data_IF_126892536658
#
_entry.id   IF_126892536658
#
_cell.length_a   1.000
_cell.length_b   1.000
_cell.length_c   1.000
_cell.angle_alpha   90.00
_cell.angle_beta   90.00
_cell.angle_gamma   90.00
#
_symmetry.space_group_name_H-M   'P 1'
#
loop_
_entity.id
_entity.type
_entity.pdbx_description
1 polymer ?
#
# COMPACT_ATOMS: atom_id res chain seq x y z
N UNK A 1 -29.29 -6.67 19.25
CA UNK A 1 -28.94 -8.13 19.04
C UNK A 1 -27.94 -8.36 17.74
N UNK A 2 -27.34 -9.89 18.15
CA UNK A 2 -26.94 -10.34 16.94
C UNK A 2 -27.43 -10.86 16.08
N UNK A 3 -26.71 -11.00 14.99
CA UNK A 3 -27.62 -11.46 13.42
C UNK A 3 -26.50 -12.05 12.47
N UNK A 4 -26.58 -13.56 11.87
CA UNK A 4 -25.91 -13.50 10.71
C UNK A 4 -25.60 -12.26 9.75
N UNK A 5 -24.82 -12.32 8.96
CA UNK A 5 -24.45 -11.36 8.17
C UNK A 5 -25.80 -11.53 6.79
N UNK A 6 -26.21 -12.60 6.26
CA UNK A 6 -27.48 -12.56 5.29
C UNK A 6 -28.85 -12.35 5.87
N UNK A 7 -28.86 -12.75 7.22
CA UNK A 7 -30.21 -12.39 7.85
C UNK A 7 -30.07 -10.79 8.37
N UNK A 8 -29.14 -10.04 8.51
CA UNK A 8 -29.37 -8.77 8.37
C UNK A 8 -29.72 -8.09 6.97
N UNK A 9 -28.51 -8.54 5.83
CA UNK A 9 -28.67 -7.95 4.66
C UNK A 9 -28.86 -9.10 3.41
N UNK A 10 -30.27 -9.29 3.50
CA UNK A 10 -30.46 -10.70 2.35
C UNK A 10 -30.00 -10.21 1.13
N UNK A 11 -30.08 -8.99 0.37
CA UNK A 11 -29.77 -8.29 -0.44
C UNK A 11 -28.07 -7.98 -0.95
N UNK A 12 -27.38 -7.63 -0.03
CA UNK A 12 -26.14 -7.74 -0.86
C UNK A 12 -25.33 -9.02 -0.67
N UNK A 13 -24.97 -9.28 -1.95
CA UNK A 13 -24.33 -10.53 -2.68
C UNK A 13 -23.15 -9.98 -3.25
N UNK A 14 -21.95 -9.97 -2.89
CA UNK A 14 -20.68 -9.95 -3.62
C UNK A 14 -20.79 -10.87 -4.66
N UNK A 15 -20.15 -10.06 -5.94
CA UNK A 15 -20.30 -11.44 -6.81
C UNK A 15 -19.06 -12.32 -6.57
N UNK A 16 -18.62 -12.04 -5.79
CA UNK A 16 -16.94 -13.31 -5.55
C UNK A 16 -17.35 -14.27 -4.54
N UNK A 17 -17.16 -16.10 -5.23
CA UNK A 17 -17.85 -16.78 -4.19
C UNK A 17 -16.71 -16.95 -3.01
N UNK A 18 -15.01 -16.63 -3.18
CA UNK A 18 -14.67 -17.00 -1.63
C UNK A 18 -14.91 -15.36 -0.64
N UNK A 19 -15.59 -14.65 -0.88
CA UNK A 19 -15.84 -13.36 -0.67
C UNK A 19 -17.18 -13.77 0.17
N UNK A 20 -17.84 -14.23 0.04
CA UNK A 20 -19.49 -14.80 0.04
C UNK A 20 -19.13 -15.94 1.01
N UNK A 21 -18.54 -16.77 1.34
CA UNK A 21 -18.00 -17.57 2.01
C UNK A 21 -17.48 -17.38 3.28
N UNK A 22 -16.66 -15.89 3.07
CA UNK A 22 -16.26 -15.33 4.14
C UNK A 22 -17.30 -15.22 4.77
N UNK A 23 -18.00 -14.14 4.67
CA UNK A 23 -19.14 -13.67 5.45
C UNK A 23 -20.02 -14.43 5.48
N UNK A 24 -20.16 -15.52 5.11
CA UNK A 24 -21.49 -16.72 6.29
C UNK A 24 -20.50 -16.83 7.01
N UNK A 25 -19.26 -16.43 7.47
CA UNK A 25 -18.99 -16.83 8.92
C UNK A 25 -18.87 -15.60 9.69
N UNK A 26 -19.35 -14.60 9.48
CA UNK A 26 -19.54 -13.00 10.37
C UNK A 26 -21.23 -12.99 10.72
N UNK A 27 -20.92 -12.27 11.73
CA UNK A 27 -22.14 -11.98 12.66
C UNK A 27 -21.86 -10.28 12.87
N UNK A 28 -23.51 -9.69 12.66
CA UNK A 28 -23.46 -8.14 12.52
C UNK A 28 -24.22 -7.78 14.05
N UNK A 29 -22.83 -7.42 15.03
CA UNK A 29 -23.41 -7.00 15.99
C UNK A 29 -23.73 -5.65 16.37
N UNK A 30 -24.00 -4.82 15.92
CA UNK A 30 -24.42 -3.31 16.05
C UNK A 30 -24.81 -2.74 14.08
N UNK A 31 -25.85 -1.98 13.78
CA UNK A 31 -25.93 -0.89 12.42
C UNK A 31 -25.78 0.26 13.29
N UNK A 32 -25.22 1.28 12.63
CA UNK A 32 -25.40 2.76 13.40
C UNK A 32 -25.20 3.76 12.24
N UNK A 33 -26.46 4.77 11.89
CA UNK A 33 -26.52 5.59 11.24
C UNK A 33 -26.17 6.68 11.80
N UNK A 34 -25.00 7.53 11.01
CA UNK A 34 -24.48 8.95 11.58
C UNK A 34 -25.21 9.97 10.20
N UNK A 35 -26.38 10.44 10.61
CA UNK A 35 -26.65 11.20 9.24
C UNK A 35 -25.78 12.83 9.37
N UNK A 36 -25.32 13.36 10.61
CA UNK A 36 -24.50 14.47 10.71
C UNK A 36 -23.42 13.99 9.50
N UNK A 37 -22.98 13.23 9.90
CA UNK A 37 -21.75 12.53 8.34
C UNK A 37 -22.27 11.85 7.35
N UNK A 38 -23.16 11.69 7.12
CA UNK A 38 -23.68 11.28 5.90
C UNK A 38 -22.83 9.24 6.12
N UNK A 39 -22.87 8.97 7.56
CA UNK A 39 -21.90 7.72 7.44
C UNK A 39 -23.04 6.52 7.87
N UNK A 40 -23.29 5.43 7.99
CA UNK A 40 -23.19 4.09 8.05
C UNK A 40 -22.11 3.20 8.54
N UNK A 41 -22.29 2.66 9.86
CA UNK A 41 -21.42 2.03 9.94
C UNK A 41 -22.07 0.67 10.88
N UNK A 42 -21.13 -0.06 10.52
CA UNK A 42 -21.64 -1.63 10.34
C UNK A 42 -20.44 -1.97 11.41
N UNK A 43 -21.02 -2.90 12.28
CA UNK A 43 -19.90 -3.72 13.49
C UNK A 43 -20.10 -4.79 13.32
N UNK A 44 -18.61 -5.75 13.01
CA UNK A 44 -19.12 -6.99 12.36
C UNK A 44 -17.92 -7.91 13.13
N UNK A 45 -18.29 -8.79 13.80
CA UNK A 45 -17.63 -9.99 14.84
C UNK A 45 -17.48 -11.03 13.63
N UNK A 46 -16.15 -11.46 13.17
CA UNK A 46 -15.92 -12.62 12.35
C UNK A 46 -14.73 -13.36 13.22
N UNK A 47 -15.16 -15.06 13.21
CA UNK A 47 -14.14 -15.84 13.35
C UNK A 47 -13.12 -16.45 11.95
N UNK A 48 -12.76 -15.88 11.18
CA UNK A 48 -12.03 -16.35 10.00
C UNK A 48 -11.54 -15.09 9.69
N UNK A 49 -10.30 -15.08 9.55
CA UNK A 49 -8.85 -13.85 8.98
C UNK A 49 -9.77 -13.04 7.98
N UNK A 50 -10.11 -12.09 7.38
CA UNK A 50 -11.00 -11.02 6.39
C UNK A 50 -9.76 -9.71 6.00
N UNK A 51 -9.36 -10.00 4.61
CA UNK A 51 -8.08 -8.99 4.42
C UNK A 51 -9.14 -7.94 4.27
N UNK A 52 -8.07 -6.80 4.57
CA UNK A 52 -8.90 -4.98 4.27
C UNK A 52 -9.44 -4.65 2.90
N UNK A 53 -9.10 -5.58 2.31
CA UNK A 53 -8.90 -5.41 0.57
C UNK A 53 -10.42 -6.02 0.29
N UNK A 54 -10.56 -7.49 0.86
CA UNK A 54 -12.11 -7.78 1.33
C UNK A 54 -13.10 -7.19 1.81
N UNK A 55 -12.86 -6.32 2.83
CA UNK A 55 -13.88 -5.59 3.26
C UNK A 55 -14.37 -4.45 2.36
N UNK A 56 -13.13 -3.64 1.77
CA UNK A 56 -13.57 -2.40 1.13
C UNK A 56 -14.16 -2.56 -0.34
N UNK A 57 -14.04 -3.87 -0.82
CA UNK A 57 -14.80 -4.69 -2.13
C UNK A 57 -16.09 -4.25 -1.16
N UNK A 58 -16.49 -5.18 -0.18
CA UNK A 58 -18.10 -5.65 0.38
C UNK A 58 -18.38 -3.72 0.93
N UNK A 59 -17.65 -3.30 1.45
CA UNK A 59 -18.08 -1.63 1.30
C UNK A 59 -18.51 -0.97 0.68
N UNK A 60 -17.94 -1.28 -0.78
CA UNK A 60 -17.86 -0.59 -2.13
C UNK A 60 -19.41 -1.36 -2.41
N UNK A 61 -19.90 -2.41 -2.64
CA UNK A 61 -21.17 -3.38 -3.05
C UNK A 61 -22.29 -2.58 -2.05
N UNK A 62 -21.92 -2.32 -0.84
CA UNK A 62 -23.00 -1.59 0.14
C UNK A 62 -22.65 -0.44 -0.08
N UNK A 63 -22.26 0.88 -0.90
CA UNK A 63 -22.35 2.35 -1.45
C UNK A 63 -23.28 2.07 -2.68
N UNK A 64 -22.88 0.94 -3.23
CA UNK A 64 -23.46 0.56 -4.49
C UNK A 64 -24.81 0.45 -4.64
N UNK A 65 -25.41 -0.16 -3.93
CA UNK A 65 -26.45 -0.88 -3.91
C UNK A 65 -27.71 -0.24 -2.86
N UNK A 66 -27.32 0.41 -1.49
CA UNK A 66 -27.99 0.88 -0.69
C UNK A 66 -27.70 2.51 -0.30
N UNK A 67 -25.80 2.31 -0.49
CA UNK A 67 -25.82 3.78 -0.32
C UNK A 67 -26.25 5.25 -1.61
N UNK A 68 -26.43 4.92 -2.60
CA UNK A 68 -26.40 5.33 -3.87
C UNK A 68 -28.23 5.96 -4.22
N UNK A 69 -28.88 5.75 -3.11
CA UNK A 69 -30.13 6.26 -2.64
C UNK A 69 -30.27 7.36 -2.35
N UNK A 70 -29.39 7.38 -0.85
CA UNK A 70 -29.13 7.77 0.46
C UNK A 70 -28.07 9.19 0.85
N UNK A 71 -27.26 9.01 -0.30
CA UNK A 71 -25.86 9.60 -0.29
C UNK A 71 -25.02 9.75 1.07
N UNK A 72 -24.83 7.98 1.41
CA UNK A 72 -24.56 7.73 2.62
C UNK A 72 -23.21 7.43 2.45
N UNK A 73 -22.00 6.81 3.02
CA UNK A 73 -20.82 6.17 3.13
C UNK A 73 -20.63 5.12 3.87
N UNK A 74 -20.65 3.49 3.81
CA UNK A 74 -20.35 2.85 4.34
C UNK A 74 -19.47 2.67 5.03
N UNK A 75 -18.80 2.37 6.00
CA UNK A 75 -17.66 1.40 7.01
C UNK A 75 -18.04 0.60 7.79
N UNK A 76 -17.36 -0.64 7.42
CA UNK A 76 -17.23 -1.83 8.17
C UNK A 76 -16.37 -1.36 9.53
N UNK A 77 -16.50 -2.18 10.83
CA UNK A 77 -16.11 -2.24 12.13
C UNK A 77 -15.71 -3.26 12.26
N UNK A 78 -15.03 -3.71 11.72
CA UNK A 78 -14.52 -5.44 12.10
C UNK A 78 -13.59 -6.02 13.31
N UNK A 79 -14.23 -6.37 14.23
CA UNK A 79 -13.41 -7.67 15.20
C UNK A 79 -13.02 -9.16 15.28
N UNK A 80 -12.28 -9.53 14.94
CA UNK A 80 -12.28 -10.80 15.29
C UNK A 80 -11.70 -11.86 16.28
N UNK A 81 -12.35 -12.54 16.34
CA UNK A 81 -12.36 -13.54 17.51
C UNK A 81 -11.63 -14.78 16.77
N UNK A 82 -10.14 -14.72 16.83
CA UNK A 82 -9.30 -15.95 16.04
C UNK A 82 -9.23 -16.54 17.42
N UNK A 83 -8.76 -18.38 16.66
CA UNK A 83 -8.38 -18.99 17.75
C UNK A 83 -6.87 -18.91 18.26
N UNK A 84 -6.48 -19.47 19.13
CA UNK A 84 -5.39 -18.89 19.76
C UNK A 84 -3.93 -19.40 19.30
N UNK A 85 -3.95 -19.95 17.97
CA UNK A 85 -2.97 -20.03 17.20
C UNK A 85 -2.52 -19.22 16.56
N UNK A 86 -3.80 -17.87 16.04
CA UNK A 86 -3.27 -16.28 15.99
C UNK A 86 -2.15 -15.36 16.75
N UNK A 87 -0.71 -15.99 16.70
CA UNK A 87 0.11 -15.35 18.28
C UNK A 87 0.19 -13.65 16.91
N UNK A 88 0.67 -12.59 17.58
CA UNK A 88 0.87 -11.51 16.89
C UNK A 88 1.68 -11.20 16.03
N UNK A 89 3.17 -12.85 16.09
CA UNK A 89 3.56 -12.89 14.89
C UNK A 89 3.11 -13.30 14.03
N UNK A 90 2.45 -14.16 14.19
CA UNK A 90 2.23 -14.96 12.66
C UNK A 90 1.14 -14.52 12.03
N UNK A 91 -0.05 -13.30 12.70
CA UNK A 91 -1.08 -12.40 12.46
C UNK A 91 -0.16 -11.70 11.67
N UNK A 92 1.01 -10.67 11.96
CA UNK A 92 1.33 -9.86 11.51
C UNK A 92 2.04 -10.48 9.83
N UNK A 93 2.32 -11.72 9.73
CA UNK A 93 3.01 -12.47 8.63
C UNK A 93 1.54 -12.48 7.93
N UNK A 94 0.57 -12.74 8.08
CA UNK A 94 -0.80 -13.19 7.22
C UNK A 94 -1.75 -11.90 7.04
N UNK A 95 -1.14 -10.89 7.80
CA UNK A 95 -2.56 -9.96 7.87
C UNK A 95 -1.14 -8.21 7.46
N UNK A 96 -0.19 -8.62 6.86
CA UNK A 96 0.75 -7.12 6.51
C UNK A 96 0.25 -6.67 5.56
N UNK A 97 -0.19 -7.50 4.67
CA UNK A 97 -1.07 -6.99 3.41
C UNK A 97 -1.99 -6.03 3.19
N UNK A 98 -3.12 -6.64 4.07
CA UNK A 98 -4.27 -5.40 4.93
C UNK A 98 -3.62 -4.71 5.35
N UNK A 99 -2.94 -5.01 6.78
CA UNK A 99 -2.24 -3.45 7.05
C UNK A 99 -1.16 -1.91 6.14
N UNK A 100 -0.70 -2.89 4.85
CA UNK A 100 -0.41 -1.74 4.00
C UNK A 100 -1.50 -0.76 3.43
N UNK A 101 -2.68 -1.89 3.50
CA UNK A 101 -3.63 -1.29 2.31
C UNK A 101 -4.02 -0.22 3.56
N UNK A 102 -4.47 -0.68 3.98
CA UNK A 102 -4.79 0.55 5.30
C UNK A 102 -4.17 1.85 5.44
N UNK A 103 -2.76 1.79 5.96
CA UNK A 103 -1.57 2.80 5.65
C UNK A 103 -1.92 3.44 4.50
N UNK A 104 -1.99 3.00 3.26
CA UNK A 104 -1.77 3.46 1.58
C UNK A 104 -3.01 4.59 1.89
N UNK A 105 -4.11 4.45 2.48
CA UNK A 105 -5.09 4.82 2.78
C UNK A 105 -5.34 6.29 3.75
N UNK A 106 -4.90 5.85 4.62
CA UNK A 106 -4.34 6.81 6.13
C UNK A 106 -3.57 7.43 5.08
N UNK A 107 -2.09 7.39 5.44
CA UNK A 107 -1.25 8.14 5.27
C UNK A 107 0.19 7.42 3.63
N UNK A 108 0.46 8.04 3.03
CA UNK A 108 1.57 7.35 1.69
C UNK A 108 2.62 7.37 2.48
N UNK A 109 3.24 8.60 3.19
CA UNK A 109 4.47 8.19 3.95
C UNK A 109 4.71 7.00 4.98
N UNK A 110 3.93 6.99 5.64
CA UNK A 110 3.82 5.81 6.62
C UNK A 110 4.15 4.53 5.97
N UNK A 111 3.11 4.11 5.07
CA UNK A 111 2.90 3.24 3.85
C UNK A 111 4.17 2.97 3.47
N UNK A 112 5.17 3.53 2.87
CA UNK A 112 6.02 3.52 2.31
C UNK A 112 7.49 3.60 3.64
N UNK A 113 7.42 3.80 4.63
CA UNK A 113 8.42 3.58 5.63
C UNK A 113 7.96 2.03 6.19
N UNK A 114 6.75 1.54 6.35
CA UNK A 114 6.57 0.20 7.11
C UNK A 114 6.50 -1.05 5.62
N UNK A 115 6.64 -0.74 4.49
CA UNK A 115 6.93 -1.09 3.00
C UNK A 115 8.13 -1.94 3.28
N UNK A 116 9.04 -0.85 3.44
CA UNK A 116 10.21 -0.76 3.88
C UNK A 116 11.19 -1.93 4.84
N UNK A 117 9.94 -1.71 5.78
CA UNK A 117 10.75 -1.95 7.41
C UNK A 117 10.76 -3.31 6.91
N UNK A 118 11.58 -4.28 8.33
CA UNK A 118 12.14 -5.42 8.92
C UNK A 118 11.38 -5.35 9.92
N UNK A 119 10.85 -6.50 10.37
CA UNK A 119 9.57 -6.79 11.39
C UNK A 119 10.18 -8.01 11.90
N UNK A 120 10.84 -8.00 13.19
CA UNK A 120 11.47 -9.10 13.81
C UNK A 120 10.73 -9.55 15.33
N UNK A 121 10.20 -10.34 15.61
CA UNK A 121 9.96 -11.09 17.31
C UNK A 121 10.71 -11.26 17.92
N UNK A 122 10.66 -10.34 18.85
CA UNK A 122 11.72 -11.18 20.17
C UNK A 122 10.78 -12.27 20.71
N UNK A 123 9.51 -12.17 21.35
CA UNK A 123 8.67 -12.34 22.19
C UNK A 123 7.35 -12.80 21.19
N UNK A 124 6.68 -13.73 21.49
CA UNK A 124 5.18 -13.43 20.85
C UNK A 124 4.53 -12.32 21.30
N UNK A 125 4.57 -11.42 21.81
CA UNK A 125 3.61 -10.26 22.27
C UNK A 125 4.91 -9.31 21.45
N UNK A 126 6.18 -8.71 21.89
CA UNK A 126 7.23 -7.79 21.76
C UNK A 126 7.35 -7.88 20.20
N UNK A 127 7.58 -7.29 19.61
CA UNK A 127 7.80 -6.63 18.24
C UNK A 127 8.93 -5.34 18.34
N UNK A 128 9.90 -5.72 17.13
CA UNK A 128 10.91 -4.52 16.80
C UNK A 128 10.72 -4.14 15.16
N UNK A 129 10.40 -2.90 15.02
CA UNK A 129 10.50 -2.34 13.25
C UNK A 129 11.65 -1.85 13.48
N UNK A 130 12.21 -2.16 12.48
CA UNK A 130 13.58 -1.52 11.76
C UNK A 130 13.36 -0.99 10.77
N UNK A 131 13.43 0.28 10.80
CA UNK A 131 13.14 1.48 9.24
C UNK A 131 14.53 1.97 9.00
N UNK A 132 14.42 2.65 8.16
CA UNK A 132 15.95 3.77 7.63
C UNK A 132 15.28 5.13 8.57
N UNK A 133 16.80 5.12 8.41
CA UNK A 133 16.86 6.19 9.29
C UNK A 133 16.39 7.73 8.48
N UNK A 134 15.47 8.11 8.25
CA UNK A 134 14.91 9.31 7.30
C UNK A 134 14.30 9.98 8.41
N UNK A 135 14.32 11.66 7.72
CA UNK A 135 13.27 12.86 8.94
C UNK A 135 11.80 12.50 9.07
N UNK A 136 11.64 11.67 7.44
CA UNK A 136 9.93 11.59 7.96
C UNK A 136 9.85 10.24 8.58
N UNK A 137 10.41 9.11 8.19
CA UNK A 137 10.88 7.81 9.46
C UNK A 137 10.64 8.61 10.83
N UNK A 138 11.42 9.72 11.60
CA UNK A 138 11.42 10.08 12.28
C UNK A 138 10.09 10.56 13.16
N UNK A 139 9.33 11.38 12.27
CA UNK A 139 8.20 12.32 12.28
C UNK A 139 6.97 11.04 12.36
N UNK A 140 6.91 9.92 11.52
CA UNK A 140 5.79 9.20 11.47
C UNK A 140 5.76 7.73 12.61
N UNK A 141 7.09 7.72 13.13
CA UNK A 141 7.49 6.39 13.98
C UNK A 141 6.53 6.45 14.92
N UNK A 142 6.31 7.65 15.92
CA UNK A 142 5.06 7.20 16.70
C UNK A 142 3.73 7.14 16.40
N UNK A 143 3.27 7.85 15.17
CA UNK A 143 1.93 7.30 14.65
C UNK A 143 2.03 6.03 14.25
N UNK A 144 2.68 5.54 13.46
CA UNK A 144 3.06 4.15 12.91
C UNK A 144 2.93 2.86 14.01
N UNK A 145 3.41 3.63 14.89
CA UNK A 145 3.58 2.66 16.05
C UNK A 145 1.96 2.85 16.89
N UNK A 146 1.30 3.39 16.86
CA UNK A 146 -0.05 4.01 17.73
C UNK A 146 -0.96 2.86 16.49
N UNK A 147 -0.59 3.38 15.17
CA UNK A 147 -1.90 2.29 14.27
C UNK A 147 -1.89 0.96 14.71
N UNK A 148 -0.53 0.40 14.44
CA UNK A 148 -0.46 -1.01 14.86
C UNK A 148 -0.47 -1.29 16.08
N UNK A 149 -0.83 -0.57 17.08
CA UNK A 149 -1.00 -1.07 18.75
C UNK A 149 -2.33 -0.95 18.14
N UNK A 150 -3.46 0.07 17.75
CA UNK A 150 -4.64 -0.17 17.22
C UNK A 150 -5.68 -1.24 17.27
N UNK A 151 -4.70 -1.65 15.68
CA UNK A 151 -5.00 -3.06 14.83
C UNK A 151 -4.95 -4.02 15.79
N UNK A 152 -3.69 -4.63 16.80
CA UNK A 152 -3.59 -5.56 17.24
C UNK A 152 -5.00 -5.58 18.63
N UNK A 153 -4.70 -4.73 19.41
CA UNK A 153 -5.17 -4.14 20.84
C UNK A 153 -7.29 -3.90 20.16
N UNK A 154 -7.24 -3.72 19.06
CA UNK A 154 -9.09 -3.58 18.92
C UNK A 154 -9.60 -3.93 17.89
N UNK A 155 -8.47 -4.89 16.96
CA UNK A 155 -9.43 -5.48 16.32
C UNK A 155 -9.49 -7.15 16.44
N UNK A 156 -8.24 -7.57 17.24
CA UNK A 156 -7.72 -8.62 17.28
C UNK A 156 -8.10 -9.07 18.68
N UNK A 157 -8.06 -7.77 19.92
CA UNK A 157 -8.14 -8.25 21.12
C UNK A 157 -6.60 -8.53 21.55
N UNK A 158 -5.72 -8.50 21.07
CA UNK A 158 -4.21 -9.31 21.25
C UNK A 158 -3.50 -8.16 21.97
N UNK A 159 -2.69 -8.34 22.81
CA UNK A 159 -1.15 -7.41 23.84
C UNK A 159 0.10 -7.36 22.76
N UNK A 160 -0.06 -6.74 22.17
CA UNK A 160 0.87 -6.04 21.47
C UNK A 160 1.81 -5.17 21.34
N UNK A 161 3.22 -4.80 21.67
CA UNK A 161 4.50 -4.30 22.29
C UNK A 161 5.01 -4.13 21.44
N UNK A 162 5.17 -2.92 20.61
CA UNK A 162 6.04 -2.55 19.54
C UNK A 162 7.71 -1.51 19.74
N UNK A 163 8.16 -1.65 19.22
CA UNK A 163 9.97 -0.84 19.21
C UNK A 163 9.56 -0.29 17.98
N UNK A 164 10.50 0.69 17.69
CA UNK A 164 10.67 1.48 16.35
C UNK A 164 12.31 1.69 16.36
N UNK A 165 12.92 0.83 15.60
CA UNK A 165 14.19 1.12 15.35
C UNK A 165 14.89 2.03 14.05
N UNK A 166 15.89 2.77 14.01
CA UNK A 166 16.52 3.37 12.57
C UNK A 166 17.56 2.65 12.61
N UNK A 167 17.64 1.94 11.31
CA UNK A 167 19.16 1.98 10.80
C UNK A 167 19.43 2.96 10.18
N UNK A 168 20.56 3.12 10.76
CA UNK A 168 20.96 4.50 10.14
C UNK A 168 22.30 3.34 8.25
N UNK A 169 22.13 3.94 6.87
CA UNK A 169 22.53 3.86 5.46
C UNK A 169 23.66 4.20 6.14
N UNK A 170 24.35 3.11 5.78
CA UNK A 170 26.14 3.12 5.39
C UNK A 170 26.16 3.90 3.92
N UNK A 171 26.58 5.38 3.96
CA UNK A 171 27.10 5.74 2.56
C UNK A 171 27.56 4.96 1.16
N UNK A 172 26.50 5.19 0.24
CA UNK A 172 27.13 3.78 -0.54
C UNK A 172 28.69 4.84 -1.23
N UNK A 173 29.82 4.44 -0.64
CA UNK A 173 30.61 4.48 -1.21
C UNK A 173 30.91 4.18 -3.26
N UNK A 174 30.12 4.55 -3.51
CA UNK A 174 30.39 4.92 -4.46
C UNK A 174 30.41 6.23 -5.89
N UNK A 175 30.86 7.68 -5.44
CA UNK A 175 31.48 8.68 -6.00
C UNK A 175 33.06 8.79 -5.61
N UNK A 176 33.81 8.05 -6.07
CA UNK A 176 34.92 8.63 -6.19
C UNK A 176 35.31 9.38 -7.39
N UNK A 177 35.31 10.28 -6.83
CA UNK A 177 35.62 11.87 -8.21
C UNK A 177 37.10 11.39 -7.83
N UNK A 178 37.49 10.94 -8.61
CA UNK A 178 39.28 11.12 -9.21
C UNK A 178 39.69 12.62 -9.67
N UNK A 179 39.79 13.41 -8.21
CA UNK A 179 40.22 14.60 -8.58
C UNK A 179 41.91 14.56 -8.04
N UNK A 180 42.88 13.87 -8.49
CA UNK A 180 44.02 13.70 -7.67
C UNK A 180 44.84 14.96 -9.06
N UNK A 181 44.97 16.09 -8.11
CA UNK A 181 45.14 17.52 -9.20
C UNK A 181 46.94 17.80 -9.00
N UNK A 182 46.81 18.98 -9.81
CA UNK A 182 47.68 19.78 -10.02
C UNK A 182 48.98 19.42 -10.02
N UNK A 183 50.20 20.03 -10.97
CA UNK A 183 51.30 19.98 -10.88
C UNK A 183 52.22 20.39 -12.56
N UNK A 184 52.16 21.83 -12.80
CA UNK A 184 53.38 22.66 -13.42
C UNK A 184 54.34 21.71 -14.48
N UNK A 185 54.10 21.75 -15.57
CA UNK A 185 55.68 22.96 -16.36
C UNK A 185 55.53 23.39 -17.72
N UNK A 186 55.31 24.17 -17.96
CA UNK A 186 55.87 25.30 -19.06
C UNK A 186 56.85 24.59 -20.40
N UNK A 187 56.98 24.75 -21.17
CA UNK A 187 57.72 25.38 -22.63
C UNK A 187 58.25 24.74 -24.21
N UNK A 188 58.02 25.25 -24.84
CA UNK A 188 58.40 25.33 -26.18
C UNK A 188 58.11 24.49 -27.35
N UNK A 189 57.42 25.58 -28.43
CA UNK A 189 57.82 25.93 -30.10
C UNK A 189 57.00 24.48 -30.82
N UNK A 190 56.94 25.13 -31.74
CA UNK A 190 56.11 24.77 -33.20
C UNK A 190 57.19 24.35 -34.07
N UNK A 191 57.02 24.47 -35.19
CA UNK A 191 55.76 23.90 -36.55
C UNK A 191 56.28 22.71 -37.48
N UNK A 192 55.05 22.19 -38.16
CA UNK A 192 54.88 22.02 -39.61
C UNK A 192 54.00 20.95 -39.74
N UNK A 193 53.52 20.63 -40.93
CA UNK A 193 52.71 21.52 -42.20
C UNK A 193 51.59 20.28 -42.56
N UNK A 194 50.69 20.96 -43.79
CA UNK A 194 50.44 19.82 -44.53
C UNK A 194 49.29 18.57 -44.54
N UNK A 195 48.39 18.50 -44.81
CA UNK A 195 47.44 19.37 -45.93
C UNK A 195 45.87 18.33 -46.29
N UNK A 196 45.25 19.28 -47.09
CA UNK A 196 44.09 19.06 -47.86
C UNK A 196 43.26 18.14 -47.73
N UNK A 197 41.76 18.01 -48.11
CA UNK A 197 40.44 17.23 -48.22
C UNK A 197 39.35 17.17 -47.53
N UNK A 198 38.45 18.01 -47.69
CA UNK A 198 37.23 18.21 -48.44
C UNK A 198 36.81 16.96 -48.55
N UNK A 199 35.35 16.70 -48.28
CA UNK A 199 33.90 18.01 -48.30
C UNK A 199 32.85 17.18 -47.86
N UNK A 200 31.76 18.16 -47.70
CA UNK A 200 30.79 18.25 -47.60
C UNK A 200 29.62 16.96 -48.14
N UNK A 201 28.25 16.51 -48.04
CA UNK A 201 27.20 16.32 -47.66
C UNK A 201 26.43 15.73 -47.23
N UNK A 202 25.10 16.33 -46.42
CA UNK A 202 24.09 16.18 -46.48
C UNK A 202 23.23 16.24 -47.48
N UNK A 203 22.20 15.14 -48.08
CA UNK A 203 20.94 15.56 -47.87
C UNK A 203 20.28 13.98 -47.88
N UNK A 204 18.68 15.05 -46.87
CA UNK A 204 17.49 14.76 -47.35
C UNK A 204 16.52 13.12 -46.95
N UNK A 205 15.52 13.03 -46.20
CA UNK A 205 13.83 12.96 -46.36
C UNK A 205 13.70 12.38 -47.71
N UNK A 206 12.42 11.09 -47.47
CA UNK A 206 11.65 11.47 -48.27
C UNK A 206 10.66 10.12 -47.37
N UNK A 207 9.17 10.98 -47.00
CA UNK A 207 8.03 10.56 -46.86
C UNK A 207 7.36 9.68 -48.23
N UNK A 208 6.43 8.87 -47.66
CA UNK A 208 5.06 8.51 -48.30
C UNK A 208 4.99 7.19 -47.40
N UNK A 209 3.36 7.59 -46.70
CA UNK A 209 2.15 7.64 -47.81
C UNK A 209 1.62 6.21 -48.15
N UNK A 210 0.95 5.51 -48.06
CA UNK A 210 -0.47 5.83 -47.77
C UNK A 210 -1.52 4.11 -47.18
N UNK A 211 -2.61 4.29 -46.95
CA UNK A 211 -3.66 3.91 -47.29
C UNK A 211 -3.58 2.29 -47.48
N UNK A 212 -5.13 1.79 -46.09
CA UNK A 212 -6.20 0.06 -46.44
C UNK A 212 -7.22 0.70 -45.65
N UNK A 213 -8.38 1.32 -46.15
CA UNK A 213 -9.57 1.06 -45.32
C UNK A 213 -10.65 0.74 -46.30
N UNK A 214 -11.46 -0.48 -45.94
CA UNK A 214 -12.46 -1.17 -46.48
C UNK A 214 -13.22 -1.83 -45.16
N UNK A 215 -13.71 -1.48 -44.75
CA UNK A 215 -15.86 -1.19 -45.23
C UNK A 215 -16.12 -2.83 -44.45
N UNK A 216 -16.53 -2.80 -43.20
CA UNK A 216 -17.67 -4.03 -42.87
C UNK A 216 -18.72 -3.41 -42.80
N UNK A 217 -19.80 -3.54 -43.60
CA UNK A 217 -21.41 -3.09 -42.98
C UNK A 217 -22.59 -4.30 -43.22
N UNK A 218 -22.90 -4.63 -42.79
CA UNK A 218 -24.64 -4.82 -42.57
C UNK A 218 -24.70 -6.00 -43.42
N UNK A 219 -24.67 -7.06 -42.25
CA UNK A 219 -25.67 -8.49 -43.13
C UNK A 219 -27.07 -8.57 -42.02
#
# INVERSE_FOLDING_TARGET
MTKAFYDAFPTVVPDDEELSSLLEHTTVTRVAVNEKDAKLKIYLDADRLIGKKEIARVEQTFDEEFASGHGLKTTIIEHFHLSRQYTPKNLMKAYRGSILYELRAYQKCIYTMFRGADVQFSDDETCTVTVEDSLVSRSYADELKRILDKIFTQRFGLNFKCTIHFRRQEPADSFACASSGTGAAASALEPAAYGAGEAVREPASSRAGDAAQRQASSG
#
